data_IF_677661407669
#
_entry.id   IF_677661407669
#
_cell.length_a   1.000
_cell.length_b   1.000
_cell.length_c   1.000
_cell.angle_alpha   90.00
_cell.angle_beta   90.00
_cell.angle_gamma   90.00
#
_symmetry.space_group_name_H-M   'P 1'
#
loop_
_entity.id
_entity.type
_entity.pdbx_description
1 polymer ?
#
# COMPACT_ATOMS: atom_id res chain seq x y z
N UNK A 1 -35.72 23.40 21.25
CA UNK A 1 -34.47 22.16 20.38
C UNK A 1 -33.85 22.28 19.55
N UNK A 2 -32.83 22.96 18.62
CA UNK A 2 -32.14 22.64 17.48
C UNK A 2 -31.67 21.39 17.12
N UNK A 3 -31.73 20.79 16.42
CA UNK A 3 -31.73 20.95 14.62
C UNK A 3 -29.96 21.08 14.94
N UNK A 4 -29.71 20.61 13.21
CA UNK A 4 -28.41 20.42 12.93
C UNK A 4 -27.64 18.83 13.44
N UNK A 5 -27.98 17.51 13.03
CA UNK A 5 -27.72 16.78 11.44
C UNK A 5 -26.22 17.50 11.22
N UNK A 6 -25.07 16.90 12.41
CA UNK A 6 -24.02 16.61 11.52
C UNK A 6 -23.75 15.61 10.25
N UNK A 7 -24.21 15.76 9.55
CA UNK A 7 -24.62 14.79 8.26
C UNK A 7 -24.45 15.63 7.15
N UNK A 8 -22.96 16.25 7.08
CA UNK A 8 -22.11 17.32 5.76
C UNK A 8 -20.88 17.18 6.16
N UNK A 9 -19.67 17.08 5.57
CA UNK A 9 -19.54 16.49 4.16
C UNK A 9 -18.25 15.25 3.88
N UNK A 10 -18.65 14.38 4.03
CA UNK A 10 -17.96 13.52 3.20
C UNK A 10 -17.35 13.77 1.88
N UNK A 11 -16.44 14.18 1.58
CA UNK A 11 -16.06 15.07 0.31
C UNK A 11 -16.55 13.60 -0.79
N UNK A 12 -17.25 13.82 -1.96
CA UNK A 12 -17.06 13.03 -2.82
C UNK A 12 -16.03 13.03 -3.58
N UNK A 13 -15.05 11.73 -2.86
CA UNK A 13 -13.95 11.53 -3.41
C UNK A 13 -14.08 10.20 -4.41
N UNK A 14 -13.44 10.34 -5.59
CA UNK A 14 -13.84 9.21 -6.67
C UNK A 14 -12.53 8.32 -6.20
N UNK A 15 -13.35 7.15 -5.44
CA UNK A 15 -12.96 6.17 -4.66
C UNK A 15 -11.82 5.03 -5.73
N UNK A 16 -10.53 5.81 -5.67
CA UNK A 16 -9.50 4.71 -6.41
C UNK A 16 -9.90 2.75 -6.38
N UNK A 17 -10.47 2.33 -7.07
CA UNK A 17 -10.66 0.92 -6.64
C UNK A 17 -9.44 0.12 -6.50
N UNK A 18 -9.12 -0.63 -5.62
CA UNK A 18 -8.18 -1.33 -5.37
C UNK A 18 -7.52 -1.90 -6.24
N UNK A 19 -8.32 -2.54 -7.22
CA UNK A 19 -7.48 -3.62 -8.71
C UNK A 19 -6.95 -2.19 -9.14
N UNK A 20 -7.42 -1.19 -9.54
CA UNK A 20 -6.77 -0.06 -10.09
C UNK A 20 -5.32 0.25 -9.61
N UNK A 21 -5.55 0.90 -8.53
CA UNK A 21 -4.26 0.75 -7.48
C UNK A 21 -3.35 -0.17 -7.91
N UNK A 22 -3.57 -1.50 -7.77
CA UNK A 22 -2.61 -2.44 -8.06
C UNK A 22 -1.93 -2.90 -9.24
N UNK A 23 -2.72 -2.23 -10.48
CA UNK A 23 -2.47 -2.41 -11.74
C UNK A 23 -1.38 -1.21 -11.53
N UNK A 24 -1.52 0.25 -11.18
CA UNK A 24 -0.31 1.01 -11.12
C UNK A 24 1.11 0.76 -10.31
N UNK A 25 0.44 0.37 -9.25
CA UNK A 25 1.57 0.14 -8.50
C UNK A 25 2.72 -1.16 -8.94
N UNK A 26 1.96 -2.14 -9.58
CA UNK A 26 2.66 -3.44 -10.63
C UNK A 26 3.22 -2.62 -11.66
N UNK A 27 2.75 -1.91 -12.85
CA UNK A 27 3.19 -1.31 -14.04
C UNK A 27 4.59 -0.36 -13.59
N UNK A 28 4.50 0.47 -12.05
CA UNK A 28 5.77 1.28 -11.96
C UNK A 28 6.57 0.13 -11.48
N UNK A 29 6.26 -0.93 -10.60
CA UNK A 29 7.46 -1.98 -10.46
C UNK A 29 7.86 -2.41 -11.69
N UNK A 30 7.56 -2.71 -12.55
CA UNK A 30 7.86 -3.80 -13.48
C UNK A 30 8.54 -2.52 -14.59
N UNK A 31 8.18 -1.21 -14.67
CA UNK A 31 8.68 -0.29 -15.24
C UNK A 31 10.43 0.33 -14.69
N UNK A 32 10.49 0.05 -13.55
CA UNK A 32 11.67 0.39 -12.44
C UNK A 32 12.63 -0.95 -12.75
N UNK A 33 12.05 -2.09 -12.95
CA UNK A 33 12.69 -3.05 -13.42
C UNK A 33 13.31 -2.98 -14.61
N UNK A 34 12.40 -2.58 -15.64
CA UNK A 34 12.47 -2.77 -16.78
C UNK A 34 13.91 -1.70 -17.55
N UNK A 35 13.82 -0.39 -16.37
CA UNK A 35 15.12 0.34 -16.50
C UNK A 35 16.21 0.10 -15.79
N UNK A 36 16.20 -0.61 -15.35
CA UNK A 36 16.98 -1.38 -13.86
C UNK A 36 17.50 -0.43 -13.30
N UNK A 37 16.56 0.59 -12.37
CA UNK A 37 16.48 1.39 -11.87
C UNK A 37 15.97 1.23 -10.70
N UNK A 38 16.53 1.32 -9.37
CA UNK A 38 15.67 1.33 -7.92
C UNK A 38 14.64 1.90 -7.26
N UNK A 39 13.45 1.35 -6.99
CA UNK A 39 12.37 1.70 -6.84
C UNK A 39 12.18 2.85 -6.00
N UNK A 40 13.09 2.53 -5.21
CA UNK A 40 13.57 4.09 -3.93
C UNK A 40 14.47 5.08 -4.53
N UNK A 41 14.42 5.30 -5.73
CA UNK A 41 14.56 6.56 -6.13
C UNK A 41 14.02 7.12 -6.81
N UNK A 42 14.01 8.04 -6.81
CA UNK A 42 13.13 9.32 -8.55
C UNK A 42 13.42 8.44 -9.89
N UNK A 43 12.25 8.69 -10.40
CA UNK A 43 11.29 9.28 -9.67
C UNK A 43 9.97 8.09 -9.39
N UNK A 44 10.55 6.74 -9.66
CA UNK A 44 9.79 5.68 -8.85
C UNK A 44 9.16 5.80 -7.58
N UNK A 45 9.95 6.46 -6.61
CA UNK A 45 9.78 6.48 -5.30
C UNK A 45 8.26 7.67 -5.35
N UNK A 46 8.79 8.43 -5.92
CA UNK A 46 8.14 9.57 -5.93
C UNK A 46 6.32 9.08 -6.53
N UNK A 47 6.21 8.68 -8.08
CA UNK A 47 5.18 8.00 -8.49
C UNK A 47 4.55 6.61 -7.65
N UNK A 48 4.97 6.20 -6.52
CA UNK A 48 4.50 5.06 -5.91
C UNK A 48 3.98 5.86 -4.64
N UNK A 49 4.85 6.82 -4.13
CA UNK A 49 4.27 7.57 -2.69
C UNK A 49 2.41 8.19 -3.19
N UNK A 50 2.83 8.69 -4.78
CA UNK A 50 1.23 9.22 -5.24
C UNK A 50 -0.06 8.28 -5.31
N UNK A 51 0.71 7.05 -5.19
CA UNK A 51 -0.70 5.85 -5.07
C UNK A 51 -0.57 5.65 -3.81
N UNK A 52 0.01 5.77 -2.84
CA UNK A 52 0.05 5.79 -0.98
C UNK A 52 -0.95 6.49 -0.90
N UNK A 53 -1.17 8.01 -1.40
CA UNK A 53 -1.81 8.89 -1.22
C UNK A 53 -2.93 8.89 -1.87
N UNK A 54 -2.90 8.52 -2.87
CA UNK A 54 -4.57 7.85 -3.75
C UNK A 54 -5.34 6.90 -2.60
N UNK A 55 -4.36 6.03 -2.40
CA UNK A 55 -5.20 5.17 -1.26
C UNK A 55 -5.52 5.45 0.16
N UNK A 56 -5.03 6.33 0.57
CA UNK A 56 -5.39 7.53 1.55
C UNK A 56 -6.06 8.37 1.48
N UNK A 57 -6.86 8.88 0.39
CA UNK A 57 -7.63 9.89 0.06
C UNK A 57 -8.66 8.78 -0.19
N UNK A 58 -8.64 7.49 -0.56
CA UNK A 58 -9.86 6.75 -0.82
C UNK A 58 -10.44 5.68 0.59
N UNK A 59 -10.16 6.23 1.21
CA UNK A 59 -10.33 5.56 2.74
C UNK A 59 -9.58 4.36 2.93
N UNK A 60 -8.36 3.87 1.77
CA UNK A 60 -7.91 2.61 1.76
C UNK A 60 -6.34 2.10 3.21
N UNK A 61 -5.78 3.30 3.26
CA UNK A 61 -5.27 2.85 4.79
C UNK A 61 -5.75 2.69 6.34
N UNK A 62 -5.54 1.76 6.48
CA UNK A 62 -6.04 1.49 7.72
C UNK A 62 -5.54 2.65 8.81
N UNK A 63 -6.32 2.83 9.81
CA UNK A 63 -5.82 3.13 11.38
C UNK A 63 -5.09 1.88 11.93
N UNK A 64 -3.89 2.11 12.40
CA UNK A 64 -2.64 0.87 13.08
C UNK A 64 -3.73 0.39 14.05
N UNK A 65 -4.94 1.46 14.67
CA UNK A 65 -5.96 0.59 15.64
C UNK A 65 -6.90 -0.35 15.06
N UNK A 66 -6.99 -0.56 14.23
CA UNK A 66 -8.33 -0.72 13.44
C UNK A 66 -7.62 -1.67 11.95
N UNK A 67 -6.52 -2.07 12.07
CA UNK A 67 -5.98 -3.10 11.09
C UNK A 67 -6.70 -4.19 11.32
N UNK A 68 -7.51 -5.22 10.97
CA UNK A 68 -8.07 -6.17 11.07
C UNK A 68 -7.25 -7.00 11.13
N UNK A 69 -6.93 -8.62 11.76
CA UNK A 69 -6.01 -9.58 11.34
C UNK A 69 -6.51 -10.05 10.13
N UNK A 70 -5.65 -10.47 9.17
CA UNK A 70 -5.39 -11.11 8.09
C UNK A 70 -7.14 -11.96 7.63
N UNK A 71 -7.63 -11.63 6.49
CA UNK A 71 -8.46 -12.30 5.67
C UNK A 71 -8.05 -12.51 4.55
N UNK A 72 -8.35 -13.90 3.71
CA UNK A 72 -8.59 -14.45 2.05
C UNK A 72 -8.97 -13.13 1.18
N UNK A 73 -9.20 -12.03 1.42
CA UNK A 73 -9.99 -10.79 0.74
C UNK A 73 -9.38 -10.40 -0.76
N UNK A 74 -9.80 -10.22 -1.33
CA UNK A 74 -9.64 -10.43 -2.87
C UNK A 74 -9.58 -8.78 -3.32
N UNK A 75 -8.74 -8.22 -4.45
CA UNK A 75 -8.75 -7.06 -5.06
C UNK A 75 -10.08 -6.57 -5.28
N UNK A 76 -11.10 -7.14 -5.41
CA UNK A 76 -12.48 -7.03 -5.22
C UNK A 76 -13.18 -6.90 -3.95
N UNK A 77 -12.81 -7.09 -2.74
CA UNK A 77 -13.20 -6.69 -1.61
C UNK A 77 -13.59 -5.08 -1.49
N UNK A 78 -14.94 -5.03 -0.81
CA UNK A 78 -15.32 -3.70 -0.42
C UNK A 78 -14.59 -3.48 0.71
N UNK A 79 -14.09 -3.93 1.34
CA UNK A 79 -13.54 -4.00 3.06
C UNK A 79 -12.20 -3.70 3.25
N UNK A 80 -11.32 -4.17 1.63
CA UNK A 80 -10.11 -4.37 2.12
C UNK A 80 -9.25 -3.14 2.07
N UNK A 81 -8.46 -2.99 3.21
CA UNK A 81 -7.23 -2.91 3.58
C UNK A 81 -5.99 -2.85 3.11
N UNK A 82 -5.28 -1.28 2.50
CA UNK A 82 -3.71 -1.59 1.91
C UNK A 82 -3.20 -1.34 2.96
N UNK A 83 -2.63 -2.20 4.25
CA UNK A 83 -1.65 -2.86 4.71
C UNK A 83 -0.44 -2.86 4.09
N UNK A 84 0.96 -3.04 3.76
CA UNK A 84 2.18 -3.26 3.28
C UNK A 84 2.05 -4.66 3.14
N UNK A 85 1.49 -5.31 4.04
CA UNK A 85 1.21 -6.66 4.19
C UNK A 85 0.56 -7.46 3.17
N UNK A 86 -1.00 -6.42 3.01
CA UNK A 86 -2.05 -6.88 1.92
C UNK A 86 -1.68 -6.36 0.70
N UNK A 87 -1.07 -5.24 0.67
CA UNK A 87 -0.83 -4.97 -1.06
C UNK A 87 0.31 -6.00 -2.00
N UNK A 88 1.48 -6.36 -0.24
CA UNK A 88 2.60 -6.95 -1.53
C UNK A 88 2.16 -8.72 -1.56
N UNK A 89 0.77 -9.10 -0.88
CA UNK A 89 0.35 -10.50 -1.06
C UNK A 89 -0.44 -10.06 -2.24
N UNK A 90 -1.68 -9.65 -2.53
CA UNK A 90 -2.41 -9.63 -3.77
C UNK A 90 -0.98 -9.30 -5.39
N UNK A 91 -0.13 -8.33 -4.97
CA UNK A 91 1.17 -8.53 -6.44
C UNK A 91 1.97 -9.86 -5.63
N UNK A 92 2.28 -9.95 -5.15
CA UNK A 92 2.64 -11.78 -5.13
C UNK A 92 1.73 -12.43 -5.62
N UNK A 93 0.59 -12.47 -5.61
CA UNK A 93 -0.43 -13.39 -5.95
C UNK A 93 -0.74 -13.25 -7.69
N UNK A 94 -0.94 -12.26 -7.78
CA UNK A 94 -0.59 -11.44 -9.51
C UNK A 94 0.62 -12.57 -10.08
N UNK A 95 1.45 -12.23 -9.42
CA UNK A 95 2.96 -13.21 -9.83
C UNK A 95 2.93 -14.62 -10.06
N UNK A 96 2.10 -14.84 -9.56
CA UNK A 96 2.44 -16.60 -9.11
C UNK A 96 3.16 -16.94 -8.02
N UNK A 97 3.79 -15.89 -7.09
CA UNK A 97 5.18 -16.40 -6.52
C UNK A 97 4.76 -17.00 -5.47
N UNK A 98 3.66 -17.58 -4.74
CA UNK A 98 3.20 -18.60 -3.96
C UNK A 98 3.56 -19.68 -4.73
N UNK A 99 3.07 -19.65 -6.07
CA UNK A 99 2.99 -21.20 -6.73
C UNK A 99 4.80 -21.69 -6.82
N UNK A 100 5.75 -20.84 -7.56
CA UNK A 100 7.03 -20.84 -7.51
C UNK A 100 7.42 -21.13 -6.60
N UNK A 101 7.27 -20.46 -5.62
CA UNK A 101 7.86 -20.62 -3.92
C UNK A 101 7.81 -21.97 -3.86
N UNK A 102 6.31 -22.28 -3.81
CA UNK A 102 5.95 -23.90 -3.80
C UNK A 102 6.44 -25.11 -4.33
N UNK A 103 6.71 -24.64 -5.70
CA UNK A 103 7.23 -25.55 -7.01
C UNK A 103 8.71 -25.52 -6.53
N UNK A 104 9.59 -24.74 -6.33
CA UNK A 104 10.54 -24.95 -6.18
C UNK A 104 11.05 -25.85 -4.84
N UNK A 105 10.00 -25.28 -3.67
CA UNK A 105 10.46 -26.40 -2.71
C UNK A 105 10.58 -27.55 -2.62
N UNK A 106 9.58 -27.87 -3.46
CA UNK A 106 8.62 -29.34 -3.69
C UNK A 106 10.07 -30.18 -4.81
N UNK A 107 10.81 -29.35 -5.55
CA UNK A 107 12.05 -29.90 -6.28
C UNK A 107 12.72 -29.64 -6.19
N UNK A 108 12.97 -29.11 -4.52
CA UNK A 108 14.78 -28.76 -4.24
C UNK A 108 15.22 -27.82 -4.94
N UNK A 109 14.80 -27.20 -5.82
CA UNK A 109 15.55 -25.81 -6.91
C UNK A 109 15.75 -24.71 -6.21
N UNK A 110 17.07 -24.03 -6.66
CA UNK A 110 16.65 -22.80 -6.46
C UNK A 110 15.72 -22.10 -7.03
N UNK A 111 15.18 -20.87 -6.64
CA UNK A 111 14.24 -20.26 -7.14
C UNK A 111 14.22 -19.16 -8.12
N UNK A 112 13.84 -19.32 -9.55
CA UNK A 112 13.70 -18.33 -11.06
C UNK A 112 14.66 -17.46 -10.51
N UNK A 113 15.78 -16.61 -11.00
CA UNK A 113 15.96 -15.16 -10.84
C UNK A 113 15.11 -14.01 -10.93
N UNK A 114 14.12 -14.38 -12.15
CA UNK A 114 13.18 -13.42 -12.23
C UNK A 114 12.12 -13.29 -11.01
N UNK A 115 11.86 -14.81 -10.08
CA UNK A 115 11.47 -14.41 -9.42
C UNK A 115 11.65 -14.09 -7.95
N UNK A 116 12.85 -14.27 -7.77
CA UNK A 116 13.68 -13.72 -6.52
C UNK A 116 14.01 -12.10 -6.91
N UNK A 117 14.01 -11.46 -8.50
CA UNK A 117 13.94 -10.13 -8.68
C UNK A 117 12.86 -9.63 -7.83
N UNK A 118 11.33 -10.34 -8.12
CA UNK A 118 10.24 -9.93 -7.55
C UNK A 118 9.71 -9.66 -6.19
N UNK A 119 10.72 -10.70 -5.83
CA UNK A 119 10.64 -10.49 -3.97
C UNK A 119 11.17 -9.87 -3.67
N UNK A 120 12.80 -9.15 -4.31
CA UNK A 120 13.29 -7.90 -3.73
C UNK A 120 12.41 -6.45 -3.69
N UNK A 121 11.80 -6.43 -5.45
CA UNK A 121 11.11 -5.76 -5.31
C UNK A 121 9.73 -5.30 -4.48
N UNK A 122 9.04 -6.37 -4.12
CA UNK A 122 7.85 -6.63 -2.92
C UNK A 122 8.56 -5.42 -1.88
N UNK A 123 9.77 -6.29 -1.13
CA UNK A 123 10.07 -6.23 -0.26
C UNK A 123 10.79 -4.46 -0.45
N UNK A 124 11.24 -3.69 -1.41
CA UNK A 124 10.98 -2.08 -1.33
C UNK A 124 9.68 -1.31 -1.55
N UNK A 125 8.89 -2.27 -1.70
CA UNK A 125 7.34 -1.68 -1.68
C UNK A 125 7.19 -2.24 -0.31
N UNK A 126 7.44 -3.01 0.41
CA UNK A 126 7.08 -3.28 2.12
C UNK A 126 7.53 -2.33 2.97
N UNK A 127 8.49 -1.78 2.34
CA UNK A 127 9.37 -1.30 3.10
C UNK A 127 8.93 0.39 3.18
N UNK A 128 8.94 0.75 2.06
CA UNK A 128 8.30 2.30 1.43
C UNK A 128 6.67 2.34 2.66
N UNK A 129 6.11 1.59 1.85
CA UNK A 129 4.65 1.35 2.54
C UNK A 129 4.03 1.86 3.68
N UNK A 130 5.16 0.88 5.03
CA UNK A 130 5.33 0.59 5.74
C UNK A 130 5.68 2.18 6.26
N UNK A 131 7.05 2.44 5.77
CA UNK A 131 7.27 3.56 6.45
C UNK A 131 6.59 5.04 5.89
N UNK A 132 5.74 5.11 4.89
CA UNK A 132 4.70 6.32 4.74
C UNK A 132 3.87 5.95 5.89
N UNK A 133 2.91 5.10 6.22
CA UNK A 133 2.14 4.75 6.95
C UNK A 133 2.63 5.01 7.65
N UNK A 134 3.07 4.96 8.74
CA UNK A 134 3.53 4.94 9.82
C UNK A 134 3.87 6.46 10.15
N UNK A 135 4.51 7.56 8.91
CA UNK A 135 4.84 8.91 9.15
C UNK A 135 3.67 9.20 9.00
N UNK A 136 2.37 8.97 8.21
CA UNK A 136 1.53 9.70 7.96
C UNK A 136 0.80 9.82 9.07
N UNK A 137 0.67 8.59 9.68
CA UNK A 137 -0.52 8.24 11.24
C UNK A 137 0.02 9.40 12.26
N UNK A 138 1.51 9.54 12.18
CA UNK A 138 2.08 10.41 13.50
C UNK A 138 2.27 11.94 12.36
N UNK A 139 1.82 12.15 11.50
CA UNK A 139 1.55 13.75 10.84
C UNK A 139 1.13 14.34 12.16
N UNK A 140 -0.24 14.24 12.51
CA UNK A 140 -0.79 15.23 13.27
C UNK A 140 -0.15 15.33 14.66
N UNK A 141 0.91 14.50 15.50
CA UNK A 141 1.54 14.41 16.59
C UNK A 141 2.65 15.87 15.98
N UNK A 142 3.06 16.27 14.86
CA UNK A 142 3.67 17.59 14.57
C UNK A 142 3.05 18.57 14.11
N UNK A 143 1.73 18.48 14.17
CA UNK A 143 1.03 19.83 13.30
C UNK A 143 -0.11 20.33 13.97
N UNK A 144 -0.23 19.48 15.07
CA UNK A 144 -1.02 20.03 16.64
C UNK A 144 -0.49 20.97 16.86
N UNK A 145 -1.42 22.07 16.74
CA UNK A 145 -0.40 23.70 17.18
C UNK A 145 -0.35 23.61 18.52
N UNK A 146 0.88 24.52 19.17
CA UNK A 146 1.18 23.56 20.57
C UNK A 146 0.55 25.09 21.01
N UNK A 147 -0.45 24.32 22.19
CA UNK A 147 -1.75 25.29 22.96
C UNK A 147 -0.69 26.17 23.48
N UNK A 148 -1.40 27.36 22.59
CA UNK A 148 -0.98 28.56 23.55
C UNK A 148 -0.84 28.61 25.22
N UNK A 149 -0.27 29.41 25.34
CA UNK A 149 0.22 29.14 27.06
C UNK A 149 -0.59 30.47 27.42
N UNK A 150 -1.68 29.93 27.81
CA UNK A 150 -2.97 31.02 28.39
C UNK A 150 -1.92 31.67 29.64
N UNK A 151 -1.73 32.53 29.41
CA UNK A 151 -1.12 33.31 31.01
C UNK A 151 -2.29 35.01 31.40
#
# INVERSE_FOLDING_TARGET
MSSEDQGAAKAVQCPVAVRSLLTEVESLILEAQAATRPLELQPFRGRLFEQFVAADRSGLIPDEAAAAPFDDADEDDPELQLTADTLCRLLARRWGLDMAAREAQAMQTRLPAEQLERMRLLWSVMRMWMEWSYAWQRWAEFHAESPAADG
#
